data_IF_235012605590
#
_entry.id   IF_235012605590
#
_cell.length_a   1.000
_cell.length_b   1.000
_cell.length_c   1.000
_cell.angle_alpha   90.00
_cell.angle_beta   90.00
_cell.angle_gamma   90.00
#
_symmetry.space_group_name_H-M   'P 1'
#
loop_
_entity.id
_entity.type
_entity.pdbx_description
1 polymer ?
#
# COMPACT_ATOMS: atom_id res chain seq x y z
N UNK A 1 4.15 9.07 35.57
CA UNK A 1 4.46 9.61 34.53
C UNK A 1 3.65 9.93 33.63
N UNK A 2 3.76 11.13 33.72
CA UNK A 2 2.09 11.86 32.45
C UNK A 2 2.20 11.08 31.17
N UNK A 3 1.07 10.37 30.57
CA UNK A 3 1.15 9.32 29.47
C UNK A 3 1.46 10.15 27.92
N UNK A 4 1.38 11.41 28.02
CA UNK A 4 1.90 12.36 26.61
C UNK A 4 3.69 12.26 27.25
N UNK A 5 4.23 12.52 28.18
CA UNK A 5 5.61 12.09 28.31
C UNK A 5 6.12 10.67 27.59
N UNK A 6 5.28 9.46 28.19
CA UNK A 6 5.10 8.31 27.95
C UNK A 6 5.31 8.46 26.07
N UNK A 7 4.43 8.52 25.78
CA UNK A 7 4.06 8.87 24.03
C UNK A 7 5.07 9.64 23.64
N UNK A 8 5.49 10.73 23.78
CA UNK A 8 7.05 11.16 23.56
C UNK A 8 8.10 10.11 23.40
N UNK A 9 8.53 9.98 24.87
CA UNK A 9 9.52 9.04 24.73
C UNK A 9 9.42 7.96 23.58
N UNK A 10 8.53 7.35 23.70
CA UNK A 10 8.32 5.76 22.62
C UNK A 10 8.62 6.46 21.24
N UNK A 11 7.88 7.53 20.73
CA UNK A 11 8.05 8.08 20.02
C UNK A 11 9.62 8.82 19.28
N UNK A 12 9.82 8.84 20.46
CA UNK A 12 11.66 9.43 20.29
C UNK A 12 12.46 8.05 20.17
N UNK A 13 12.03 6.78 20.51
CA UNK A 13 12.65 5.74 20.70
C UNK A 13 12.05 4.89 18.97
N UNK A 14 11.09 5.37 18.42
CA UNK A 14 10.77 4.54 17.29
C UNK A 14 11.36 5.47 16.16
N UNK A 15 11.82 6.38 16.60
CA UNK A 15 13.35 7.68 15.86
C UNK A 15 14.38 6.78 15.59
N UNK A 16 14.67 7.05 17.02
CA UNK A 16 16.14 7.10 17.06
C UNK A 16 16.70 5.63 16.73
N UNK A 17 16.17 4.70 17.68
CA UNK A 17 16.80 3.03 18.10
C UNK A 17 15.98 2.39 17.18
N UNK A 18 14.38 2.25 17.14
CA UNK A 18 13.80 1.24 15.86
C UNK A 18 14.02 1.49 14.78
N UNK A 19 14.30 2.77 13.89
CA UNK A 19 14.47 2.86 12.74
C UNK A 19 13.34 3.13 11.94
N UNK A 20 12.13 3.35 12.44
CA UNK A 20 11.24 3.75 11.75
C UNK A 20 10.59 4.67 10.50
N UNK A 21 9.97 4.50 9.67
CA UNK A 21 10.00 5.62 8.53
C UNK A 21 9.60 6.70 9.27
N UNK A 22 9.61 8.32 8.88
CA UNK A 22 8.53 8.96 9.04
C UNK A 22 7.07 9.00 8.82
N UNK A 23 6.58 8.35 8.10
CA UNK A 23 5.10 8.23 7.89
C UNK A 23 5.13 6.77 8.63
N UNK A 24 5.81 5.39 9.20
CA UNK A 24 5.22 5.08 9.92
C UNK A 24 5.05 5.61 12.05
N UNK A 25 5.92 6.34 12.01
CA UNK A 25 6.13 7.62 13.01
C UNK A 25 5.01 8.36 13.27
N UNK A 26 4.69 9.08 12.31
CA UNK A 26 3.47 9.92 12.13
C UNK A 26 1.94 8.90 12.25
N UNK A 27 1.86 7.95 11.81
CA UNK A 27 0.65 7.16 12.31
C UNK A 27 1.01 6.15 13.82
N UNK A 28 1.71 6.13 14.28
CA UNK A 28 2.12 5.78 15.54
C UNK A 28 1.49 6.50 16.45
N UNK A 29 2.37 7.97 16.50
CA UNK A 29 2.08 9.17 17.37
C UNK A 29 0.17 9.30 17.06
N UNK A 30 -0.01 9.37 16.12
CA UNK A 30 -1.76 9.77 15.46
C UNK A 30 -2.95 8.21 16.48
N UNK A 31 -2.51 7.47 16.13
CA UNK A 31 -2.64 6.30 16.96
C UNK A 31 -3.02 6.14 18.11
N UNK A 32 -1.55 6.89 19.12
CA UNK A 32 -1.53 6.58 20.39
C UNK A 32 -2.26 7.95 21.20
N UNK A 33 -2.50 9.37 20.51
CA UNK A 33 -3.17 10.36 20.79
C UNK A 33 -4.61 10.37 20.69
N UNK A 34 -5.08 9.57 19.55
CA UNK A 34 -6.44 8.88 19.98
C UNK A 34 -6.78 7.94 20.57
N UNK A 35 -6.07 7.04 21.05
CA UNK A 35 -6.14 6.07 22.12
C UNK A 35 -6.10 7.00 23.46
N UNK A 36 -5.60 7.82 24.00
CA UNK A 36 -4.97 8.58 24.97
C UNK A 36 -6.50 8.95 25.02
N UNK A 37 -6.91 10.14 24.10
CA UNK A 37 -8.45 10.62 24.11
C UNK A 37 -9.61 10.20 23.98
N UNK A 38 -9.43 8.92 23.70
CA UNK A 38 -10.79 7.74 23.48
C UNK A 38 -10.66 7.20 25.69
N UNK A 39 -9.90 6.94 26.43
CA UNK A 39 -9.29 6.21 27.30
C UNK A 39 -9.70 7.07 28.11
N UNK A 40 -9.52 7.90 28.14
CA UNK A 40 -8.94 9.63 29.07
C UNK A 40 -8.08 9.25 30.20
N UNK A 41 -7.25 8.45 30.17
CA UNK A 41 -6.42 7.77 30.76
C UNK A 41 -5.09 9.25 31.08
N UNK A 42 -4.43 9.34 32.38
CA UNK A 42 -3.29 9.78 32.57
C UNK A 42 -2.37 9.60 32.73
N UNK A 43 -2.62 8.02 32.77
CA UNK A 43 -0.65 7.39 32.96
C UNK A 43 -1.05 5.93 32.42
N UNK A 44 -0.36 5.45 31.82
CA UNK A 44 -0.22 3.96 30.89
C UNK A 44 -0.37 2.62 32.02
N UNK A 45 -0.34 2.90 33.16
CA UNK A 45 -0.54 2.18 34.25
C UNK A 45 -2.06 2.29 35.01
N UNK A 46 -2.41 3.27 34.21
CA UNK A 46 -4.23 3.01 34.49
C UNK A 46 -5.13 2.34 33.60
N UNK A 47 -4.45 1.64 32.58
CA UNK A 47 -4.81 0.98 31.72
C UNK A 47 -4.89 -0.55 32.03
N UNK A 48 -6.15 -0.80 32.54
CA UNK A 48 -6.16 -2.69 33.04
C UNK A 48 -7.18 -3.11 31.72
N UNK A 49 -7.19 -4.42 31.56
CA UNK A 49 -7.88 -5.60 31.02
C UNK A 49 -9.31 -5.11 30.86
N UNK A 50 -10.09 -4.16 31.76
CA UNK A 50 -11.15 -3.91 31.72
C UNK A 50 -11.46 -2.48 31.08
N UNK A 51 -10.71 -1.69 31.00
CA UNK A 51 -10.65 -0.47 30.19
C UNK A 51 -9.94 -0.50 28.50
N UNK A 52 -9.14 -1.85 28.69
CA UNK A 52 -8.89 -2.52 27.21
C UNK A 52 -9.99 -2.58 26.37
N UNK A 53 -10.98 -3.80 27.18
CA UNK A 53 -12.30 -4.34 26.58
C UNK A 53 -13.39 -2.98 26.30
N UNK A 54 -13.33 -2.10 27.31
CA UNK A 54 -14.26 -1.32 27.02
C UNK A 54 -13.93 -0.17 25.62
N UNK A 55 -12.44 -0.34 25.45
CA UNK A 55 -12.21 0.74 24.42
C UNK A 55 -12.35 0.36 23.27
N UNK A 56 -12.08 -1.34 22.92
CA UNK A 56 -12.39 -2.04 21.97
C UNK A 56 -13.39 -2.23 21.24
N UNK A 57 -14.32 -2.20 22.34
CA UNK A 57 -16.15 -2.48 22.04
C UNK A 57 -16.32 -1.25 21.81
N UNK A 58 -16.23 0.29 22.14
CA UNK A 58 -16.68 1.51 21.64
C UNK A 58 -16.02 1.51 20.53
N UNK A 59 -14.88 1.57 20.25
CA UNK A 59 -14.26 1.87 18.76
C UNK A 59 -15.22 0.93 17.45
N UNK A 60 -15.97 -0.02 17.77
CA UNK A 60 -16.38 -0.62 16.80
C UNK A 60 -18.14 -0.31 16.97
N UNK A 61 -18.72 0.09 17.89
CA UNK A 61 -20.40 0.85 18.57
C UNK A 61 -20.37 1.94 17.94
N UNK A 62 -19.19 2.73 17.63
CA UNK A 62 -19.60 4.31 17.35
C UNK A 62 -19.62 5.34 18.35
N UNK A 63 -19.50 5.22 19.63
CA UNK A 63 -19.68 5.52 20.78
C UNK A 63 -18.65 6.91 21.04
N UNK A 64 -17.59 6.89 20.03
CA UNK A 64 -16.37 8.18 19.61
C UNK A 64 -16.86 8.71 18.61
N UNK A 65 -18.00 8.93 17.95
CA UNK A 65 -18.55 9.46 17.31
C UNK A 65 -18.27 8.99 15.66
N UNK A 66 -17.72 8.20 15.42
CA UNK A 66 -17.07 7.28 14.43
C UNK A 66 -16.89 5.96 15.15
N UNK A 67 -17.61 5.29 14.01
CA UNK A 67 -17.66 3.82 13.39
C UNK A 67 -16.56 3.31 12.81
N UNK A 68 -15.73 2.37 13.51
CA UNK A 68 -14.79 2.52 13.02
C UNK A 68 -14.54 0.75 12.42
N UNK A 69 -13.91 0.51 10.97
CA UNK A 69 -13.90 -0.55 10.68
C UNK A 69 -12.95 -1.34 11.67
N UNK A 70 -13.16 -3.17 11.50
CA UNK A 70 -12.44 -3.91 12.56
C UNK A 70 -10.69 -3.53 12.18
N UNK A 71 -10.58 -3.48 10.66
CA UNK A 71 -9.10 -3.53 10.06
C UNK A 71 -8.68 -2.06 10.92
N UNK A 72 -9.36 -1.12 11.06
CA UNK A 72 -9.09 0.25 11.19
C UNK A 72 -8.56 0.36 13.17
N UNK A 73 -9.57 -0.60 13.92
CA UNK A 73 -9.30 -0.94 14.92
C UNK A 73 -8.45 -1.66 15.36
N UNK A 74 -8.06 -2.74 14.77
CA UNK A 74 -6.72 -3.85 14.36
C UNK A 74 -5.09 -3.32 14.47
N UNK A 75 -5.55 -2.02 13.57
CA UNK A 75 -3.85 -1.05 13.54
C UNK A 75 -4.01 -0.53 14.46
N UNK A 76 -5.21 0.43 15.15
CA UNK A 76 -4.71 0.66 16.87
C UNK A 76 -4.48 -0.04 17.84
N UNK A 77 -5.08 -1.01 17.98
CA UNK A 77 -4.46 -2.03 19.04
C UNK A 77 -3.60 -2.52 18.87
N UNK A 78 -2.65 -2.83 17.72
CA UNK A 78 -1.63 -3.43 17.29
C UNK A 78 -0.14 -2.41 17.93
N UNK A 79 -0.58 -0.95 17.84
CA UNK A 79 -0.05 0.03 18.18
C UNK A 79 -0.30 0.36 19.43
N UNK A 80 -0.84 0.09 20.23
CA UNK A 80 -1.11 -0.15 21.80
C UNK A 80 -0.41 -1.01 22.36
N UNK A 81 -0.36 -2.16 21.88
CA UNK A 81 0.35 -3.61 21.94
C UNK A 81 1.54 -3.28 22.04
N UNK A 82 2.41 -2.50 20.85
CA UNK A 82 3.63 -2.41 20.84
C UNK A 82 4.39 -1.06 22.04
N UNK A 83 3.41 0.05 22.19
CA UNK A 83 3.77 1.06 23.02
C UNK A 83 3.63 0.08 24.53
N UNK A 84 2.28 -0.61 25.47
CA UNK A 84 2.37 -1.22 26.48
C UNK A 84 4.16 -2.31 26.59
N UNK A 85 4.42 -2.45 25.41
CA UNK A 85 5.24 -3.68 25.42
C UNK A 85 6.62 -2.50 25.80
N UNK A 86 6.81 -1.57 24.64
CA UNK A 86 8.14 -0.78 25.50
C UNK A 86 7.83 -0.62 26.57
N UNK A 87 6.74 0.05 27.08
CA UNK A 87 6.29 0.95 28.51
C UNK A 87 7.39 -0.06 29.38
N UNK A 88 6.77 -1.68 29.01
CA UNK A 88 7.54 -2.44 30.59
C UNK A 88 9.14 -2.83 30.06
N UNK A 89 9.13 -2.79 29.06
CA UNK A 89 10.93 -3.05 28.63
C UNK A 89 11.54 -1.68 29.09
N UNK A 90 11.16 -1.00 29.51
CA UNK A 90 11.89 0.68 29.79
C UNK A 90 11.59 0.51 31.35
N UNK A 91 10.60 -0.43 32.16
CA UNK A 91 10.38 -0.72 33.43
C UNK A 91 9.37 0.37 33.53
N UNK A 92 8.99 0.89 32.75
CA UNK A 92 7.33 1.54 32.72
C UNK A 92 6.14 0.43 33.84
N UNK A 93 5.41 0.94 34.99
CA UNK A 93 4.70 0.00 35.46
C UNK A 93 3.45 -0.32 34.25
N UNK A 94 3.01 -0.99 33.95
CA UNK A 94 1.98 -1.46 32.94
C UNK A 94 0.65 -2.33 33.87
N UNK A 95 -0.15 -2.14 34.47
CA UNK A 95 -1.33 -3.01 34.95
C UNK A 95 -1.87 -4.24 33.48
N UNK A 96 -1.58 -3.82 32.84
CA UNK A 96 -2.46 -5.01 31.52
C UNK A 96 -1.19 -5.66 31.23
N UNK A 97 -1.75 -7.35 31.14
CA UNK A 97 -1.15 -8.47 30.22
C UNK A 97 -0.93 -8.04 29.10
N UNK A 98 -0.02 -7.74 27.92
CA UNK A 98 0.20 -7.73 26.62
C UNK A 98 -0.49 -9.23 26.08
N UNK A 99 -0.49 -10.18 26.39
CA UNK A 99 -0.95 -11.38 25.92
C UNK A 99 -3.31 -11.48 25.85
N UNK A 100 -3.45 -10.42 26.92
CA UNK A 100 -4.59 -10.48 27.22
C UNK A 100 -5.35 -9.61 25.62
N UNK A 101 -4.40 -8.37 25.49
CA UNK A 101 -4.52 -7.40 24.10
C UNK A 101 -4.86 -7.94 23.09
N UNK A 102 -6.27 -8.73 22.32
CA UNK A 102 -6.20 -9.21 21.19
C UNK A 102 -6.97 -8.52 20.39
N UNK A 103 -6.56 -8.24 18.96
CA UNK A 103 -7.22 -7.90 18.11
C UNK A 103 -8.81 -8.38 17.72
N UNK A 104 -9.71 -7.61 16.80
CA UNK A 104 -10.56 -8.34 16.34
C UNK A 104 -10.22 -9.39 15.47
N UNK A 105 -10.92 -11.23 15.75
CA UNK A 105 -11.20 -11.33 14.63
C UNK A 105 -11.76 -11.20 13.46
N UNK A 106 -11.06 -10.60 12.28
CA UNK A 106 -11.74 -10.53 11.13
C UNK A 106 -12.14 -11.35 10.89
N UNK A 107 -13.47 -12.03 10.21
CA UNK A 107 -14.00 -13.18 9.70
C UNK A 107 -12.51 -12.87 8.18
N UNK A 108 -12.56 -14.03 7.71
CA UNK A 108 -11.73 -13.94 6.45
C UNK A 108 -12.42 -13.25 5.22
N UNK A 109 -12.16 -11.69 5.54
CA UNK A 109 -12.60 -10.86 4.53
C UNK A 109 -12.31 -11.46 3.00
N UNK A 110 -13.21 -12.49 2.75
CA UNK A 110 -13.31 -12.51 0.87
C UNK A 110 -13.11 -10.99 0.60
N UNK A 111 -11.82 -10.31 0.77
CA UNK A 111 -11.90 -8.87 0.08
C UNK A 111 -11.85 -8.72 -1.45
N UNK A 112 -13.31 -8.78 -1.70
CA UNK A 112 -13.42 -8.65 -3.18
C UNK A 112 -12.31 -7.78 -3.88
N UNK A 113 -11.20 -8.45 -4.11
CA UNK A 113 -10.06 -7.21 -4.50
C UNK A 113 -10.61 -6.75 -5.84
N UNK A 114 -11.19 -5.84 -5.79
CA UNK A 114 -11.94 -5.30 -7.43
C UNK A 114 -10.54 -4.51 -8.10
N UNK A 115 -10.00 -5.37 -9.22
CA UNK A 115 -8.91 -5.31 -10.45
C UNK A 115 -9.98 -4.96 -11.57
N UNK A 116 -9.06 -4.53 -12.31
CA UNK A 116 -9.56 -3.90 -13.58
C UNK A 116 -8.59 -4.82 -14.84
N UNK A 117 -9.86 -5.69 -15.84
CA UNK A 117 -9.12 -6.25 -17.14
C UNK A 117 -8.44 -5.59 -17.43
N UNK A 118 -6.92 -6.02 -18.36
CA UNK A 118 -6.56 -5.38 -19.41
C UNK A 118 -7.09 -4.40 -20.40
N UNK A 119 -8.11 -4.60 -20.43
CA UNK A 119 -8.75 -3.98 -22.14
C UNK A 119 -9.61 -3.06 -20.93
N UNK A 120 -10.18 -2.72 -19.48
CA UNK A 120 -10.95 -1.72 -19.04
C UNK A 120 -9.10 -0.62 -19.11
N UNK A 121 -8.04 -1.24 -18.23
CA UNK A 121 -7.22 -0.13 -17.97
C UNK A 121 -7.03 0.38 -19.91
N UNK A 122 -6.57 -0.69 -20.76
CA UNK A 122 -6.30 0.14 -22.15
C UNK A 122 -7.77 1.41 -22.84
N UNK A 123 -8.50 0.68 -22.01
CA UNK A 123 -9.94 2.05 -22.33
C UNK A 123 -9.38 3.25 -21.74
N UNK A 124 -9.15 3.22 -20.72
CA UNK A 124 -8.89 4.17 -19.19
C UNK A 124 -7.71 4.69 -20.12
N UNK A 125 -7.12 4.05 -20.74
CA UNK A 125 -5.62 5.13 -21.07
C UNK A 125 -6.04 5.69 -21.98
N UNK A 126 -6.30 4.63 -23.31
CA UNK A 126 -6.46 5.63 -24.23
C UNK A 126 -7.34 7.02 -24.78
N UNK A 127 -8.03 6.91 -23.74
CA UNK A 127 -9.07 8.23 -23.56
C UNK A 127 -8.45 9.38 -22.42
N UNK A 128 -7.12 9.10 -21.88
CA UNK A 128 -6.28 10.25 -21.50
C UNK A 128 -5.32 11.13 -21.85
N UNK A 129 -5.34 12.27 -21.21
CA UNK A 129 -3.98 12.79 -21.73
C UNK A 129 -2.69 12.39 -21.73
N UNK A 130 -1.50 12.30 -22.56
CA UNK A 130 -0.31 11.83 -22.54
C UNK A 130 0.19 11.48 -20.90
N UNK A 131 0.30 12.22 -20.29
CA UNK A 131 0.69 12.34 -18.78
C UNK A 131 -0.11 11.16 -17.86
N UNK A 132 -0.98 11.22 -18.31
CA UNK A 132 -2.24 10.36 -17.32
C UNK A 132 -2.05 8.50 -17.96
N UNK A 133 -1.78 8.56 -19.52
CA UNK A 133 -1.94 7.84 -20.39
C UNK A 133 -0.56 7.29 -19.78
N UNK A 134 0.43 7.62 -19.73
CA UNK A 134 1.48 7.40 -19.53
C UNK A 134 1.85 6.77 -18.27
N UNK A 135 1.35 7.53 -17.15
CA UNK A 135 1.08 7.14 -15.30
C UNK A 135 -0.01 5.96 -15.63
N UNK A 136 -0.90 5.65 -16.25
CA UNK A 136 -1.53 4.41 -16.08
C UNK A 136 -0.74 3.13 -16.67
N UNK A 137 -0.37 3.04 -17.86
CA UNK A 137 0.40 2.29 -18.61
C UNK A 137 1.55 1.77 -17.39
N UNK A 138 2.23 2.63 -17.07
CA UNK A 138 3.46 2.28 -16.22
C UNK A 138 2.96 1.86 -15.16
N UNK A 139 2.28 2.20 -14.42
CA UNK A 139 1.62 1.66 -13.17
C UNK A 139 1.17 0.05 -13.48
N UNK A 140 0.59 0.12 -14.31
CA UNK A 140 -0.49 -1.56 -14.99
C UNK A 140 0.80 -2.12 -15.48
N UNK A 141 1.62 -2.06 -15.86
CA UNK A 141 3.09 -3.13 -16.81
C UNK A 141 3.69 -3.50 -15.45
N UNK A 142 4.14 -2.50 -14.43
CA UNK A 142 5.32 -2.66 -13.25
C UNK A 142 4.60 -2.96 -12.55
N UNK A 143 3.23 -3.08 -12.04
CA UNK A 143 2.92 -3.23 -10.61
C UNK A 143 3.44 -2.33 -9.53
N UNK A 144 4.27 -1.53 -9.75
CA UNK A 144 5.07 -0.52 -8.87
C UNK A 144 4.14 0.09 -7.89
N UNK A 145 4.56 -0.18 -6.50
CA UNK A 145 3.71 0.66 -5.02
C UNK A 145 4.03 2.55 -5.85
N UNK A 146 2.86 3.18 -5.55
CA UNK A 146 2.72 4.10 -5.49
C UNK A 146 3.76 5.39 -5.12
N UNK A 147 4.23 5.09 -3.99
CA UNK A 147 5.65 5.88 -3.23
C UNK A 147 7.03 5.17 -4.57
N UNK A 148 7.00 4.04 -5.14
CA UNK A 148 8.28 4.45 -5.85
C UNK A 148 8.09 4.59 -6.76
N UNK A 149 6.76 4.54 -7.51
CA UNK A 149 6.09 5.39 -9.11
C UNK A 149 6.48 6.65 -8.76
N UNK A 150 6.25 7.22 -7.80
CA UNK A 150 6.39 8.77 -7.56
C UNK A 150 7.86 8.95 -7.95
N UNK A 151 8.67 8.30 -7.29
CA UNK A 151 10.34 9.08 -6.89
C UNK A 151 10.88 8.62 -8.23
N UNK A 152 10.58 7.90 -9.41
CA UNK A 152 11.21 7.51 -10.70
C UNK A 152 11.94 8.67 -10.95
N UNK A 153 12.72 8.81 -11.37
CA UNK A 153 14.17 10.01 -12.06
C UNK A 153 13.85 9.39 -14.11
N UNK A 154 13.86 10.20 -14.44
CA UNK A 154 14.09 10.45 -16.03
C UNK A 154 15.19 9.27 -15.61
N UNK A 155 16.74 9.35 -15.32
CA UNK A 155 17.71 8.20 -15.32
C UNK A 155 17.83 7.07 -14.64
N UNK A 156 16.84 6.63 -14.26
CA UNK A 156 16.30 5.63 -13.55
C UNK A 156 16.21 4.81 -14.71
N UNK A 157 15.42 5.38 -15.70
CA UNK A 157 14.95 4.15 -17.10
C UNK A 157 15.90 3.57 -17.68
N UNK A 158 15.82 2.33 -17.86
CA UNK A 158 16.80 1.85 -18.82
C UNK A 158 15.64 0.95 -20.05
N UNK A 159 15.77 1.92 -21.24
CA UNK A 159 14.89 1.88 -22.53
C UNK A 159 15.38 0.51 -23.12
N UNK A 160 16.80 0.03 -23.33
CA UNK A 160 17.03 -1.01 -23.93
C UNK A 160 16.52 -2.36 -23.06
N UNK A 161 16.84 -2.19 -21.75
CA UNK A 161 16.12 -3.54 -21.08
C UNK A 161 15.19 -3.42 -20.44
N UNK A 162 14.05 -2.56 -21.20
CA UNK A 162 12.54 -2.02 -20.55
C UNK A 162 12.42 -2.00 -19.10
N UNK A 163 13.18 -1.54 -18.14
CA UNK A 163 13.04 -1.64 -17.11
C UNK A 163 13.59 -0.05 -16.40
N UNK A 164 13.24 -0.36 -15.01
CA UNK A 164 13.41 1.19 -14.14
C UNK A 164 14.13 0.48 -12.67
N UNK A 165 14.64 1.74 -12.11
CA UNK A 165 15.28 1.41 -10.56
C UNK A 165 14.80 2.02 -10.15
N UNK A 166 14.27 1.16 -9.23
CA UNK A 166 13.28 2.22 -7.85
C UNK A 166 13.54 1.51 -6.57
N UNK A 167 13.46 3.07 -5.78
CA UNK A 167 13.87 2.48 -4.12
C UNK A 167 13.08 2.05 -3.49
N UNK A 168 12.50 0.37 -3.45
CA UNK A 168 11.37 -0.07 -2.47
C UNK A 168 11.60 -0.52 -0.73
N UNK A 169 10.80 -0.80 -0.05
CA UNK A 169 10.19 -0.93 0.89
C UNK A 169 11.78 -1.08 1.84
N UNK A 170 12.30 -0.75 2.83
CA UNK A 170 13.77 -0.39 3.16
C UNK A 170 15.36 -0.60 2.81
N UNK A 171 14.50 0.68 2.22
CA UNK A 171 15.93 0.80 1.06
C UNK A 171 16.61 0.54 0.10
N UNK A 172 16.01 -1.05 -0.21
CA UNK A 172 16.35 -1.58 -0.98
C UNK A 172 16.26 -1.38 -2.75
N UNK A 173 16.90 -1.63 -3.88
CA UNK A 173 17.02 -1.37 -4.83
C UNK A 173 16.32 -2.28 -5.71
N UNK A 174 15.56 -1.97 -6.42
CA UNK A 174 14.75 -3.12 -7.23
C UNK A 174 14.58 -2.62 -8.75
N UNK A 175 14.25 -3.60 -9.88
CA UNK A 175 14.07 -3.33 -11.09
C UNK A 175 12.50 -3.40 -11.47
N UNK A 176 11.57 -2.56 -12.03
CA UNK A 176 10.29 -2.85 -12.66
C UNK A 176 10.61 -3.01 -13.56
N UNK A 177 9.65 -3.54 -14.70
CA UNK A 177 9.61 -3.49 -16.11
C UNK A 177 8.18 -3.03 -16.60
N UNK A 178 8.45 -2.79 -17.89
CA UNK A 178 7.38 -2.21 -18.29
C UNK A 178 7.62 -2.56 -20.17
N UNK A 179 6.59 -2.52 -21.00
CA UNK A 179 5.86 -3.09 -22.76
C UNK A 179 6.64 -2.24 -23.27
N UNK A 180 7.18 -2.70 -24.38
CA UNK A 180 7.38 -1.69 -25.57
C UNK A 180 6.27 -0.50 -25.68
N UNK A 181 5.32 -0.85 -25.59
CA UNK A 181 3.95 0.16 -26.43
C UNK A 181 4.58 1.38 -24.72
N UNK A 182 4.53 1.01 -23.73
CA UNK A 182 4.41 2.01 -22.48
C UNK A 182 5.63 2.31 -22.77
N UNK A 183 6.85 2.08 -23.35
CA UNK A 183 8.46 2.58 -23.40
C UNK A 183 8.22 3.75 -24.50
N UNK A 184 7.18 3.62 -25.65
CA UNK A 184 6.94 4.62 -26.63
C UNK A 184 6.38 6.10 -25.68
N UNK A 185 5.35 5.36 -25.37
CA UNK A 185 4.52 6.60 -24.24
C UNK A 185 5.37 7.58 -23.20
N UNK A 186 6.50 6.58 -23.14
CA UNK A 186 6.95 7.14 -21.59
C UNK A 186 8.19 8.36 -22.45
N UNK A 187 8.98 7.81 -23.51
CA UNK A 187 9.81 8.87 -24.55
C UNK A 187 8.88 10.00 -24.94
N UNK A 188 7.94 9.18 -25.74
CA UNK A 188 6.84 11.12 -26.18
C UNK A 188 6.39 11.89 -24.87
N UNK A 189 6.30 11.37 -23.59
CA UNK A 189 5.97 12.19 -22.39
C UNK A 189 7.17 13.05 -21.68
N UNK A 190 8.48 12.10 -21.77
CA UNK A 190 9.41 12.72 -21.78
C UNK A 190 10.29 14.37 -22.46
N UNK A 191 9.79 14.13 -23.85
CA UNK A 191 10.17 14.29 -24.98
C UNK A 191 9.04 16.21 -24.71
N UNK A 192 8.03 15.98 -24.87
CA UNK A 192 6.58 16.72 -24.62
C UNK A 192 6.98 17.19 -22.97
N UNK A 193 7.48 17.01 -22.36
CA UNK A 193 8.00 17.88 -20.61
C UNK A 193 9.45 17.94 -20.99
N UNK A 194 9.95 17.96 -21.10
CA UNK A 194 11.58 18.25 -21.92
C UNK A 194 12.19 17.83 -20.69
N UNK A 195 12.02 16.92 -20.16
CA UNK A 195 13.03 16.49 -18.79
C UNK A 195 14.35 15.77 -19.17
N UNK A 196 14.82 16.07 -17.90
CA UNK A 196 15.97 16.04 -18.15
C UNK A 196 16.56 14.54 -17.61
N UNK A 197 17.69 13.81 -17.78
CA UNK A 197 17.98 12.35 -17.08
C UNK A 197 17.39 12.82 -15.22
N UNK A 198 18.53 14.18 -14.77
CA UNK A 198 18.26 14.41 -12.98
C UNK A 198 16.74 14.51 -12.65
N UNK A 199 15.98 14.46 -13.77
CA UNK A 199 14.32 15.02 -13.27
C UNK A 199 13.63 13.96 -12.51
N UNK A 200 12.38 14.31 -11.52
CA UNK A 200 11.75 13.07 -11.51
C UNK A 200 10.90 13.41 -12.65
N UNK A 201 10.44 11.93 -12.68
CA UNK A 201 9.31 11.59 -13.84
C UNK A 201 8.23 12.28 -14.09
N UNK A 202 7.14 12.22 -12.71
CA UNK A 202 6.45 13.07 -12.37
C UNK A 202 6.59 14.29 -11.51
N UNK A 203 6.74 15.29 -12.25
CA UNK A 203 7.59 16.32 -11.29
C UNK A 203 6.47 17.11 -11.42
N UNK A 204 6.05 18.20 -10.63
CA UNK A 204 5.21 18.99 -10.26
C UNK A 204 5.76 20.77 -10.38
N UNK A 205 5.04 21.26 -11.95
CA UNK A 205 5.95 22.24 -11.62
C UNK A 205 5.27 23.36 -10.59
N UNK A 206 4.30 23.30 -9.91
CA UNK A 206 4.12 24.43 -8.69
C UNK A 206 5.09 23.87 -7.46
N UNK A 207 5.42 22.60 -7.69
CA UNK A 207 6.20 22.60 -6.27
C UNK A 207 8.07 22.22 -7.21
N UNK A 208 7.89 23.25 -7.93
CA UNK A 208 9.82 23.66 -8.53
C UNK A 208 10.37 22.33 -8.83
N UNK A 209 9.20 21.61 -9.46
CA UNK A 209 10.20 20.22 -9.91
C UNK A 209 10.04 18.97 -9.18
N UNK A 210 9.73 19.44 -7.81
CA UNK A 210 9.10 18.07 -6.97
C UNK A 210 8.61 16.59 -7.27
N UNK A 211 8.13 16.06 -6.80
CA UNK A 211 7.78 14.76 -7.52
C UNK A 211 6.31 14.98 -6.86
N UNK A 212 5.26 14.81 -7.58
CA UNK A 212 4.12 14.87 -6.97
C UNK A 212 4.02 14.23 -5.56
N UNK A 213 2.93 14.55 -4.88
CA UNK A 213 2.26 13.77 -3.55
C UNK A 213 1.70 12.74 -3.88
N UNK A 214 1.56 12.00 -3.17
CA UNK A 214 0.32 10.59 -3.19
C UNK A 214 -0.76 10.65 -3.49
N UNK A 215 -1.22 12.05 -2.71
CA UNK A 215 -2.84 12.34 -3.12
C UNK A 215 -2.80 13.39 -4.28
N UNK A 216 -1.97 13.75 -4.97
CA UNK A 216 -1.80 14.40 -6.01
C UNK A 216 -2.26 13.42 -7.13
N UNK A 217 -1.34 12.39 -7.45
CA UNK A 217 -1.28 11.15 -8.32
C UNK A 217 -2.57 10.77 -8.06
N UNK A 218 -3.00 10.25 -6.58
CA UNK A 218 -4.08 9.40 -6.44
C UNK A 218 -5.67 10.13 -7.58
N UNK A 219 -5.25 11.43 -7.23
CA UNK A 219 -6.52 12.43 -7.21
C UNK A 219 -6.48 11.75 -9.02
N UNK A 220 -5.03 12.33 -9.89
CA UNK A 220 -4.89 12.40 -11.56
C UNK A 220 -5.58 10.99 -11.30
N UNK A 221 -5.15 10.02 -10.81
CA UNK A 221 -5.61 8.85 -12.02
C UNK A 221 -6.88 8.45 -10.86
N UNK A 222 -7.51 8.31 -10.17
CA UNK A 222 -8.87 8.30 -9.79
C UNK A 222 -9.77 9.39 -10.54
N UNK A 223 -9.58 10.67 -11.11
CA UNK A 223 -10.20 11.66 -12.28
C UNK A 223 -10.57 10.47 -13.03
N UNK A 224 -9.86 10.20 -13.92
CA UNK A 224 -9.41 9.34 -15.31
C UNK A 224 -10.78 7.94 -15.07
N UNK A 225 -10.12 7.29 -14.04
CA UNK A 225 -11.29 6.23 -14.20
C UNK A 225 -12.33 6.35 -13.54
N UNK A 226 -13.02 7.71 -13.14
CA UNK A 226 -13.98 7.90 -12.78
C UNK A 226 -14.84 8.29 -13.87
N UNK A 227 -14.33 8.85 -14.96
CA UNK A 227 -14.93 9.22 -16.29
C UNK A 227 -15.69 7.59 -16.99
N UNK A 228 -15.04 6.39 -16.54
CA UNK A 228 -15.66 5.44 -16.76
C UNK A 228 -16.63 4.45 -15.93
N UNK A 229 -16.89 5.14 -14.76
CA UNK A 229 -17.56 4.91 -13.87
C UNK A 229 -17.17 4.21 -12.50
N UNK A 230 -16.05 3.82 -12.93
CA UNK A 230 -15.06 3.50 -11.59
C UNK A 230 -14.85 4.31 -10.21
N UNK A 231 -16.09 4.38 -9.66
CA UNK A 231 -16.14 5.55 -8.73
C UNK A 231 -14.84 5.20 -7.09
N UNK A 232 -14.88 4.34 -7.14
CA UNK A 232 -14.09 3.33 -5.84
C UNK A 232 -12.59 2.79 -6.13
N UNK A 233 -12.15 3.87 -7.29
CA UNK A 233 -10.66 3.18 -8.04
C UNK A 233 -9.68 3.99 -7.17
N UNK A 234 -8.50 3.35 -6.50
CA UNK A 234 -7.04 3.65 -6.25
C UNK A 234 -6.01 2.63 -6.56
N UNK A 235 -5.00 3.31 -6.63
CA UNK A 235 -3.95 3.00 -7.14
C UNK A 235 -3.06 1.56 -7.12
N UNK A 236 -3.70 0.87 -5.85
CA UNK A 236 -3.31 -0.26 -5.36
C UNK A 236 -4.43 -1.43 -6.42
N UNK A 237 -5.47 -0.70 -7.01
CA UNK A 237 -6.27 -2.22 -7.80
C UNK A 237 -5.35 -2.38 -9.36
N UNK A 238 -4.70 -1.09 -9.57
CA UNK A 238 -3.52 -1.55 -11.06
C UNK A 238 -2.57 -2.54 -10.67
N UNK A 239 -2.22 -2.79 -9.72
CA UNK A 239 -1.22 -3.48 -8.73
C UNK A 239 -1.41 -4.89 -8.97
N UNK A 240 -2.90 -4.83 -8.27
CA UNK A 240 -3.56 -6.12 -8.61
C UNK A 240 -3.82 -6.40 -9.54
N UNK A 241 -4.50 -5.65 -10.82
CA UNK A 241 -4.54 -5.82 -11.99
C UNK A 241 -3.29 -6.43 -12.98
N UNK A 242 -2.14 -5.70 -12.93
CA UNK A 242 -0.88 -6.69 -13.18
C UNK A 242 -0.63 -7.76 -12.68
N UNK A 243 -1.05 -8.11 -11.84
CA UNK A 243 -0.83 -9.77 -10.97
C UNK A 243 -2.02 -10.37 -11.49
N UNK A 244 -2.63 -9.99 -11.62
CA UNK A 244 -4.11 -11.43 -11.99
C UNK A 244 -4.04 -11.53 -13.84
N UNK A 245 -3.55 -10.37 -14.46
CA UNK A 245 -3.14 -10.45 -15.36
C UNK A 245 -2.19 -11.44 -15.95
N UNK A 246 -1.11 -11.35 -15.06
CA UNK A 246 0.33 -12.28 -15.36
C UNK A 246 0.07 -13.62 -15.43
N UNK A 247 -0.97 -13.88 -14.06
CA UNK A 247 -1.22 -15.30 -13.71
C UNK A 247 -2.03 -15.70 -14.81
N UNK A 248 -3.34 -14.76 -15.48
CA UNK A 248 -4.09 -15.26 -16.56
C UNK A 248 -3.41 -15.43 -17.75
N UNK A 249 -2.43 -15.06 -17.86
CA UNK A 249 -1.27 -15.48 -18.91
C UNK A 249 -0.47 -16.45 -18.27
N UNK A 250 -0.56 -17.01 -17.86
CA UNK A 250 0.47 -18.45 -17.00
C UNK A 250 1.60 -18.21 -15.80
N UNK A 251 1.83 -17.24 -15.88
CA UNK A 251 2.84 -16.66 -14.68
C UNK A 251 2.06 -17.52 -13.00
N UNK A 252 3.70 -18.51 -12.69
CA UNK A 252 3.16 -19.07 -11.24
C UNK A 252 3.42 -18.07 -10.07
N UNK A 253 2.67 -18.19 -8.84
CA UNK A 253 2.37 -17.40 -7.70
C UNK A 253 3.71 -16.79 -7.35
N UNK A 254 4.87 -17.39 -7.83
CA UNK A 254 5.93 -17.55 -7.08
C UNK A 254 7.16 -16.78 -7.95
N UNK A 255 6.52 -16.34 -9.24
CA UNK A 255 6.92 -15.46 -10.26
C UNK A 255 5.84 -14.03 -10.21
N UNK A 256 4.89 -14.18 -9.79
CA UNK A 256 4.32 -13.27 -9.48
C UNK A 256 4.46 -12.08 -8.20
N UNK A 257 5.07 -13.09 -7.15
CA UNK A 257 5.35 -12.46 -5.74
C UNK A 257 6.87 -12.20 -6.02
N UNK A 258 7.83 -12.75 -6.99
CA UNK A 258 9.26 -12.32 -6.70
C UNK A 258 8.98 -10.72 -7.65
N UNK A 259 7.90 -10.39 -9.02
CA UNK A 259 7.94 -9.41 -10.10
C UNK A 259 7.10 -8.42 -8.91
N UNK A 260 6.68 -8.27 -7.88
CA UNK A 260 5.82 -7.53 -7.39
C UNK A 260 6.72 -7.18 -5.54
N UNK A 261 7.47 -8.25 -6.10
CA UNK A 261 8.76 -8.18 -4.72
C UNK A 261 8.01 -8.08 -2.91
N UNK A 262 7.25 -8.80 -3.19
CA UNK A 262 6.31 -8.88 -1.86
C UNK A 262 7.09 -9.64 -1.00
N UNK A 263 7.29 -9.20 0.42
CA UNK A 263 8.22 -9.69 1.50
C UNK A 263 7.72 -11.34 2.24
N UNK A 264 6.51 -10.86 1.76
CA UNK A 264 5.78 -12.68 2.41
C UNK A 264 4.63 -13.12 1.20
N UNK A 265 4.65 -14.26 1.33
CA UNK A 265 3.90 -15.56 -0.01
C UNK A 265 2.19 -15.24 0.47
N UNK A 266 2.00 -14.65 1.57
CA UNK A 266 0.76 -14.32 2.20
C UNK A 266 0.28 -13.01 1.99
N UNK A 267 0.48 -12.35 0.79
CA UNK A 267 0.27 -11.04 0.23
C UNK A 267 0.30 -11.60 -1.25
N UNK A 268 0.66 -12.86 -1.61
CA UNK A 268 0.19 -12.83 -3.16
C UNK A 268 -0.87 -14.08 -2.95
N UNK A 269 -0.79 -14.89 -1.95
CA UNK A 269 -2.11 -15.84 -2.14
C UNK A 269 -3.41 -15.41 -2.14
N UNK A 270 -3.77 -14.05 -2.41
CA UNK A 270 -4.69 -13.09 -2.22
C UNK A 270 -5.31 -13.67 -3.42
N UNK A 271 -4.18 -14.00 -4.54
CA UNK A 271 -4.80 -14.12 -5.98
C UNK A 271 -4.95 -15.74 -6.41
N UNK A 272 -4.98 -16.43 -5.57
CA UNK A 272 -5.61 -17.65 -5.44
C UNK A 272 -7.09 -18.19 -5.44
N UNK A 273 -8.15 -16.67 -4.63
CA UNK A 273 -9.24 -17.22 -4.51
C UNK A 273 -9.47 -16.59 -5.94
N UNK A 274 -8.83 -15.78 -6.69
CA UNK A 274 -9.52 -15.62 -8.04
C UNK A 274 -9.24 -16.37 -9.26
N UNK A 275 -8.33 -17.20 -9.05
CA UNK A 275 -7.83 -18.39 -9.94
C UNK A 275 -9.42 -19.99 -9.67
N UNK A 276 -9.37 -20.21 -8.35
CA UNK A 276 -10.69 -20.78 -8.51
C UNK A 276 -11.68 -20.60 -9.22
N UNK A 277 -12.07 -19.13 -9.84
CA UNK A 277 -12.99 -19.41 -10.89
C UNK A 277 -12.09 -19.35 -12.41
N UNK A 278 -10.96 -20.17 -12.75
CA UNK A 278 -10.17 -19.72 -13.81
C UNK A 278 -9.56 -21.43 -14.15
N UNK A 279 -9.75 -22.26 -13.33
CA UNK A 279 -9.04 -23.38 -12.86
C UNK A 279 -9.70 -24.52 -13.98
N UNK A 280 -11.00 -24.12 -14.34
CA UNK A 280 -11.02 -25.02 -15.70
C UNK A 280 -10.75 -24.64 -16.99
N UNK A 281 -10.29 -23.09 -16.88
CA UNK A 281 -10.00 -22.60 -18.03
C UNK A 281 -8.38 -23.02 -17.94
N UNK A 282 -7.78 -22.87 -16.90
CA UNK A 282 -6.12 -22.95 -16.95
C UNK A 282 -6.02 -24.88 -17.50
N UNK A 283 -6.80 -25.41 -16.44
CA UNK A 283 -6.93 -26.86 -17.04
C UNK A 283 -7.12 -27.28 -18.98
N UNK A 284 -7.75 -26.96 -19.41
CA UNK A 284 -8.01 -26.71 -20.46
C UNK A 284 -6.99 -26.50 -21.65
N UNK A 285 -6.69 -25.02 -21.14
CA UNK A 285 -5.15 -24.44 -21.79
C UNK A 285 -4.14 -25.62 -21.20
N UNK A 286 -3.92 -26.24 -20.64
CA UNK A 286 -2.84 -27.29 -19.94
C UNK A 286 -2.82 -28.61 -20.91
N UNK A 287 -3.92 -28.81 -20.84
CA UNK A 287 -4.42 -30.17 -21.52
C UNK A 287 -4.32 -29.98 -23.14
N UNK A 288 -4.94 -28.79 -23.71
CA UNK A 288 -5.02 -28.79 -25.54
C UNK A 288 -3.85 -28.35 -26.14
N UNK A 289 -2.53 -28.01 -25.22
CA UNK A 289 -1.46 -27.79 -25.92
C UNK A 289 -0.33 -28.98 -25.94
N UNK A 290 -1.04 -30.15 -25.30
CA UNK A 290 -0.08 -31.57 -25.26
C UNK A 290 -0.57 -32.11 -26.19
N UNK A 291 -1.58 -31.96 -27.29
CA UNK A 291 -2.48 -33.34 -28.13
C UNK A 291 -2.46 -32.60 -29.75
N UNK A 292 -1.08 -31.57 -30.01
CA UNK A 292 -1.25 -31.52 -31.45
C UNK A 292 0.68 -31.34 -31.84
#
# INVERSE_FOLDING_TARGET
MLIDKQINLYIDWCKLDAGFTPATIETKRYNLLKFKQQTEITDISEFNAQKFTAWKMAMLSGEFSVKYTPQTCNNRIKTVITFVKWCKDMGIKTSIKTPLMTTFRSPEDVRDYTYYSKNQVLEVAKNANLEHRTMILLLFDSGSRINEFRNIRVGDIDFFNKRILVLGKGRKMAYVYFTTGTGIELLNYIDERELLKSDYLWRSERNQGLPYTKKSLRKKLKREFKKFGYDNFHPHQLRHSFATDLINNGASLQEVQHLLRHASINTTEIYVHNLQNSLGDIYKRLKCEKFL
#
